data_IF_123225243983
#
_entry.id   IF_123225243983
#
_cell.length_a   1.000
_cell.length_b   1.000
_cell.length_c   1.000
_cell.angle_alpha   90.00
_cell.angle_beta   90.00
_cell.angle_gamma   90.00
#
_symmetry.space_group_name_H-M   'P 1'
#
loop_
_entity.id
_entity.type
_entity.pdbx_description
1 polymer ?
#
# COMPACT_ATOMS: atom_id res chain seq x y z
N UNK A 1 24.01 -8.46 17.83
CA UNK A 1 25.41 -8.19 16.77
C UNK A 1 25.10 -9.09 15.96
N UNK A 2 24.39 -7.85 14.64
CA UNK A 2 23.85 -8.26 13.21
C UNK A 2 25.30 -8.25 12.19
N UNK A 3 26.21 -8.44 12.57
CA UNK A 3 27.42 -8.30 12.30
C UNK A 3 28.33 -6.71 12.00
N UNK A 4 29.15 -6.37 11.04
CA UNK A 4 29.81 -5.67 11.29
C UNK A 4 28.80 -4.25 9.70
N UNK A 5 28.79 -2.88 10.48
CA UNK A 5 28.21 -1.92 10.04
C UNK A 5 29.36 -1.56 8.49
N UNK A 6 28.52 -1.20 7.33
CA UNK A 6 29.88 -0.85 6.28
C UNK A 6 29.88 0.67 6.70
N UNK A 7 30.65 1.43 6.63
CA UNK A 7 31.12 2.57 6.53
C UNK A 7 31.01 3.35 5.45
N UNK A 8 29.49 4.20 5.28
CA UNK A 8 29.33 5.00 3.66
C UNK A 8 30.16 6.34 4.15
N UNK A 9 31.38 6.75 5.33
CA UNK A 9 32.42 7.60 4.70
C UNK A 9 33.26 7.30 4.08
N UNK A 10 33.52 6.22 3.93
CA UNK A 10 34.80 5.51 3.20
C UNK A 10 33.99 6.10 1.77
N UNK A 11 35.23 6.46 0.56
CA UNK A 11 34.19 6.54 -0.69
C UNK A 11 34.50 5.11 -1.44
N UNK A 12 35.54 4.21 -1.05
CA UNK A 12 35.53 2.59 -1.51
C UNK A 12 34.33 1.76 -1.38
N UNK A 13 33.44 1.84 -0.73
CA UNK A 13 32.26 1.35 0.05
C UNK A 13 30.93 2.06 -1.57
N UNK A 14 31.02 3.40 -1.31
CA UNK A 14 30.13 3.88 -2.52
C UNK A 14 29.90 3.58 -3.88
N UNK A 15 31.57 3.77 -4.26
CA UNK A 15 31.78 3.83 -5.93
C UNK A 15 31.69 2.44 -5.90
N UNK A 16 32.24 0.97 -5.12
CA UNK A 16 31.49 0.22 -5.61
C UNK A 16 30.63 -0.64 -5.61
N UNK A 17 29.61 -0.31 -4.17
CA UNK A 17 28.30 -0.20 -4.45
C UNK A 17 27.20 0.22 -4.99
N UNK A 18 28.09 1.36 -6.18
CA UNK A 18 27.22 2.05 -7.44
C UNK A 18 28.06 1.15 -8.56
N UNK A 19 29.70 0.45 -8.60
CA UNK A 19 30.06 -0.20 -10.08
C UNK A 19 29.15 -1.51 -9.49
N UNK A 20 28.96 -2.52 -8.46
CA UNK A 20 28.06 -3.61 -8.84
C UNK A 20 26.27 -3.14 -9.09
N UNK A 21 25.91 -2.13 -8.24
CA UNK A 21 24.75 -1.38 -8.91
C UNK A 21 23.96 -1.63 -10.39
N UNK A 22 25.09 -0.89 -10.90
CA UNK A 22 25.25 -0.75 -12.19
C UNK A 22 25.50 -1.85 -13.08
N UNK A 23 26.52 -2.82 -13.03
CA UNK A 23 26.53 -4.22 -13.35
C UNK A 23 25.01 -5.30 -13.30
N UNK A 24 24.69 -5.36 -11.38
CA UNK A 24 23.61 -5.94 -11.34
C UNK A 24 22.40 -5.52 -12.20
N UNK A 25 21.66 -4.15 -12.65
CA UNK A 25 20.80 -3.52 -13.20
C UNK A 25 20.79 -4.04 -14.91
N UNK A 26 21.88 -3.83 -15.22
CA UNK A 26 22.34 -4.22 -16.53
C UNK A 26 22.38 -5.77 -16.98
N UNK A 27 22.51 -6.14 -16.28
CA UNK A 27 22.64 -8.00 -16.04
C UNK A 27 21.21 -8.57 -15.80
N UNK A 28 20.13 -8.31 -14.66
CA UNK A 28 19.20 -8.53 -14.61
C UNK A 28 18.20 -7.84 -15.52
N UNK A 29 18.49 -6.71 -16.20
CA UNK A 29 17.30 -6.13 -16.93
C UNK A 29 15.88 -5.49 -16.11
N UNK A 30 16.28 -5.60 -15.28
CA UNK A 30 14.60 -4.89 -13.68
C UNK A 30 14.65 -3.62 -14.39
N UNK A 31 12.91 -3.49 -13.72
CA UNK A 31 12.32 -2.27 -13.83
C UNK A 31 12.43 -1.37 -12.62
N UNK A 32 13.27 -1.72 -11.61
CA UNK A 32 13.27 -1.00 -10.24
C UNK A 32 13.30 -1.68 -9.17
N UNK A 33 13.82 -1.35 -8.16
CA UNK A 33 14.01 -2.33 -6.39
C UNK A 33 13.45 -1.89 -5.36
N UNK A 34 13.19 -2.98 -4.61
CA UNK A 34 12.93 -2.71 -3.20
C UNK A 34 14.10 -2.94 -2.66
N UNK A 35 14.21 -1.86 -1.65
CA UNK A 35 15.40 -1.66 -1.41
C UNK A 35 15.11 -2.32 0.50
N UNK A 36 15.52 -3.00 1.09
CA UNK A 36 15.62 -3.61 2.16
C UNK A 36 16.40 -2.64 3.41
N UNK A 37 15.75 -2.60 4.35
CA UNK A 37 15.78 -2.18 5.70
C UNK A 37 16.69 -0.48 5.66
N UNK A 38 16.24 0.07 4.78
CA UNK A 38 17.25 1.54 4.45
C UNK A 38 17.55 2.32 5.53
N UNK A 39 16.43 2.58 6.42
CA UNK A 39 17.01 2.90 7.76
C UNK A 39 18.51 2.40 8.65
N UNK A 40 18.99 1.48 8.33
CA UNK A 40 20.20 0.87 8.58
C UNK A 40 20.98 1.27 7.91
N UNK A 41 20.80 1.86 6.43
CA UNK A 41 22.15 2.61 5.48
C UNK A 41 22.32 4.30 5.64
N UNK A 42 23.12 4.97 4.82
CA UNK A 42 23.42 6.02 5.62
C UNK A 42 22.15 6.65 4.28
N UNK A 43 21.68 7.82 5.08
CA UNK A 43 20.85 8.62 5.21
C UNK A 43 20.00 8.82 3.34
N UNK A 44 21.66 9.27 2.79
CA UNK A 44 21.68 10.21 1.48
C UNK A 44 22.33 9.26 0.44
N UNK A 45 22.58 7.92 1.42
CA UNK A 45 23.10 7.01 -0.07
C UNK A 45 21.94 7.26 -1.60
N UNK A 46 21.13 6.33 -0.97
CA UNK A 46 20.03 6.27 -2.26
C UNK A 46 19.91 7.37 -3.27
N UNK A 47 20.20 8.60 -3.22
CA UNK A 47 19.36 9.69 -3.57
C UNK A 47 20.75 9.18 -5.05
N UNK A 48 21.79 9.45 -4.72
CA UNK A 48 23.25 9.23 -5.77
C UNK A 48 23.03 8.43 -6.26
N UNK A 49 22.93 7.41 -5.88
CA UNK A 49 22.94 6.01 -6.39
C UNK A 49 22.04 5.67 -7.58
N UNK A 50 20.65 5.98 -6.61
CA UNK A 50 19.65 5.51 -8.16
C UNK A 50 19.70 6.49 -8.88
N UNK A 51 20.25 7.58 -9.09
CA UNK A 51 20.64 8.36 -9.87
C UNK A 51 21.60 7.83 -10.74
N UNK A 52 22.53 7.29 -10.21
CA UNK A 52 23.79 6.49 -11.20
C UNK A 52 23.03 5.38 -11.81
N UNK A 53 21.72 4.48 -11.48
CA UNK A 53 21.65 3.76 -12.04
C UNK A 53 20.88 3.84 -13.34
N UNK A 54 19.75 5.00 -12.89
CA UNK A 54 18.98 5.57 -13.93
C UNK A 54 19.84 5.82 -15.09
N UNK A 55 20.66 7.17 -14.74
CA UNK A 55 21.63 7.34 -16.21
C UNK A 55 22.14 6.09 -16.63
N UNK A 56 22.84 4.96 -15.95
CA UNK A 56 23.55 4.23 -16.58
C UNK A 56 22.93 3.06 -17.95
N UNK A 57 21.16 3.02 -17.79
CA UNK A 57 20.64 2.54 -18.21
C UNK A 57 19.75 3.41 -19.49
N UNK A 58 19.73 4.36 -18.84
CA UNK A 58 18.87 5.31 -19.59
C UNK A 58 17.54 4.99 -19.48
N UNK A 59 17.13 5.01 -18.07
CA UNK A 59 15.58 4.30 -18.28
C UNK A 59 15.11 5.10 -16.71
N UNK A 60 13.75 5.36 -16.32
CA UNK A 60 13.55 5.83 -15.06
C UNK A 60 12.94 4.57 -14.27
N UNK A 61 13.53 4.40 -13.21
CA UNK A 61 13.46 2.98 -12.06
C UNK A 61 12.76 3.13 -11.23
N UNK A 62 11.58 2.68 -10.88
CA UNK A 62 10.96 2.71 -9.65
C UNK A 62 11.70 1.97 -8.48
N UNK A 63 11.61 2.96 -7.35
CA UNK A 63 12.08 2.24 -6.04
C UNK A 63 11.29 2.50 -4.93
N UNK A 64 11.52 1.40 -4.39
CA UNK A 64 10.95 1.63 -2.85
C UNK A 64 11.62 0.82 -2.06
N UNK A 65 11.78 1.80 -0.81
CA UNK A 65 12.17 1.31 0.21
C UNK A 65 11.37 0.79 1.51
N UNK A 66 12.40 0.21 2.39
CA UNK A 66 11.47 -0.60 3.30
C UNK A 66 12.18 0.42 4.51
N UNK A 67 11.30 1.35 5.42
CA UNK A 67 11.80 2.16 6.11
C UNK A 67 10.89 1.64 7.68
N UNK A 68 11.27 0.67 8.33
CA UNK A 68 9.87 0.16 9.31
C UNK A 68 10.04 0.94 10.19
N UNK A 69 8.93 2.35 10.39
CA UNK A 69 8.84 3.00 11.57
C UNK A 69 7.45 3.46 11.30
N UNK A 70 6.48 3.41 12.22
CA UNK A 70 5.59 4.07 13.00
C UNK A 70 4.56 5.54 12.97
N UNK A 71 5.83 6.50 12.65
CA UNK A 71 6.25 7.88 12.30
C UNK A 71 6.28 8.52 11.28
N UNK A 72 4.67 8.96 10.16
CA UNK A 72 4.98 8.89 9.15
C UNK A 72 5.69 10.29 8.88
N UNK A 73 6.65 11.30 9.44
CA UNK A 73 7.12 12.41 9.53
C UNK A 73 8.35 11.75 9.77
N UNK A 74 9.18 10.71 10.10
CA UNK A 74 10.32 10.04 9.90
C UNK A 74 10.70 9.88 8.63
N UNK A 75 9.30 8.59 7.79
CA UNK A 75 9.38 8.83 6.46
C UNK A 75 9.16 9.91 5.65
N UNK A 76 8.48 10.93 6.18
CA UNK A 76 8.81 12.06 4.84
C UNK A 76 10.27 13.20 5.34
N UNK A 77 10.62 12.52 6.45
CA UNK A 77 12.07 13.25 6.25
C UNK A 77 12.82 12.40 5.70
N UNK A 78 12.78 11.17 5.30
CA UNK A 78 13.88 10.22 4.93
C UNK A 78 13.67 10.35 2.99
N UNK A 79 12.38 10.33 3.11
CA UNK A 79 12.10 10.81 1.10
C UNK A 79 12.58 12.31 0.92
N UNK A 80 12.51 13.29 1.57
CA UNK A 80 13.61 14.52 1.39
C UNK A 80 14.47 14.20 1.68
N UNK A 81 15.17 13.34 2.30
CA UNK A 81 16.60 13.25 2.32
C UNK A 81 17.07 12.66 0.88
N UNK A 82 16.73 12.09 0.21
CA UNK A 82 16.62 11.41 -0.66
C UNK A 82 16.20 12.27 -2.04
N UNK A 83 15.30 13.52 -1.86
CA UNK A 83 15.00 14.15 -2.93
C UNK A 83 14.07 13.62 -3.66
N UNK A 84 13.14 12.73 -3.16
CA UNK A 84 12.06 12.17 -3.39
C UNK A 84 12.44 11.25 -5.25
N UNK A 85 13.59 10.62 -4.59
CA UNK A 85 14.30 9.52 -5.42
C UNK A 85 13.79 8.47 -5.17
N UNK A 86 13.31 7.89 -4.47
CA UNK A 86 12.33 6.59 -4.30
C UNK A 86 10.99 6.71 -3.08
N UNK A 87 9.99 5.41 -3.22
CA UNK A 87 8.90 6.30 -2.43
C UNK A 87 9.55 4.59 -1.40
N UNK A 88 8.31 4.75 -0.20
CA UNK A 88 8.44 4.05 1.03
C UNK A 88 7.46 3.02 0.99
N UNK A 89 7.71 2.04 1.70
CA UNK A 89 6.44 1.44 2.40
C UNK A 89 5.67 1.76 3.10
N UNK A 90 4.03 2.14 3.45
CA UNK A 90 3.51 2.92 4.62
C UNK A 90 3.29 1.96 5.39
N UNK A 91 4.19 2.09 6.62
CA UNK A 91 4.34 1.18 7.66
C UNK A 91 3.35 1.91 8.89
N UNK A 92 2.91 3.58 8.82
CA UNK A 92 1.95 3.76 9.61
C UNK A 92 0.47 3.45 8.96
N UNK A 93 0.15 3.23 7.41
CA UNK A 93 -0.82 2.47 7.38
C UNK A 93 -0.91 1.38 7.85
N UNK A 94 -0.18 0.56 7.45
CA UNK A 94 0.01 -0.66 8.16
C UNK A 94 -0.73 -0.69 9.70
N UNK A 95 0.19 -0.01 10.34
CA UNK A 95 0.12 -0.46 11.98
C UNK A 95 -1.63 -0.07 12.18
N UNK A 96 -2.03 1.43 11.24
CA UNK A 96 -3.91 1.20 11.52
C UNK A 96 -4.24 0.71 11.16
N UNK A 97 -4.13 -0.41 10.18
CA UNK A 97 -5.06 -1.41 9.99
C UNK A 97 -4.53 -2.74 11.03
N UNK A 98 -3.36 -2.85 11.40
CA UNK A 98 -2.98 -3.94 12.84
C UNK A 98 -4.22 -3.68 14.04
N UNK A 99 -3.67 -2.53 14.47
CA UNK A 99 -5.01 -1.83 15.56
C UNK A 99 -6.36 -1.99 15.30
N UNK A 100 -6.76 -1.49 13.84
CA UNK A 100 -8.06 -1.73 13.59
C UNK A 100 -8.98 -2.84 13.71
N UNK A 101 -7.64 -4.19 13.47
CA UNK A 101 -7.99 -5.63 13.37
C UNK A 101 -7.86 -5.58 14.81
N UNK A 102 -7.47 -5.45 15.80
CA UNK A 102 -7.04 -5.78 17.03
C UNK A 102 -8.64 -5.00 17.96
N UNK A 103 -8.69 -4.17 17.40
CA UNK A 103 -10.01 -3.07 18.12
C UNK A 103 -11.22 -4.17 18.17
N UNK A 104 -11.79 -4.64 17.01
CA UNK A 104 -12.68 -6.02 17.12
C UNK A 104 -13.78 -4.85 17.04
N UNK A 105 -14.28 -3.80 16.27
CA UNK A 105 -15.40 -2.84 16.02
C UNK A 105 -15.20 -1.99 16.95
N UNK A 106 -14.48 -1.40 17.81
CA UNK A 106 -14.07 -0.11 18.34
C UNK A 106 -12.73 0.52 17.97
N UNK A 107 -12.34 0.67 16.69
CA UNK A 107 -11.54 1.55 16.21
C UNK A 107 -12.51 2.81 15.55
N UNK A 108 -11.95 4.02 15.72
CA UNK A 108 -12.75 5.21 14.47
C UNK A 108 -12.21 4.69 13.35
N UNK A 109 -12.83 4.19 12.66
CA UNK A 109 -12.59 3.84 11.09
C UNK A 109 -12.23 5.56 10.66
N UNK A 110 -12.91 6.58 10.87
CA UNK A 110 -12.98 8.01 9.97
C UNK A 110 -11.31 8.13 9.95
N UNK A 111 -10.58 7.88 11.00
CA UNK A 111 -9.36 8.07 11.46
C UNK A 111 -8.24 6.85 10.73
N UNK A 112 -8.55 6.42 9.70
CA UNK A 112 -7.93 5.42 9.60
C UNK A 112 -6.81 5.20 8.14
N UNK A 113 -6.77 6.82 7.36
CA UNK A 113 -5.77 7.05 7.00
C UNK A 113 -4.73 8.35 7.97
N UNK A 114 -5.64 8.74 8.64
CA UNK A 114 -4.63 9.37 10.05
C UNK A 114 -3.21 9.01 9.95
N UNK A 115 -1.97 9.97 9.79
CA UNK A 115 -0.82 9.68 10.21
C UNK A 115 -0.17 8.95 8.98
N UNK A 116 -0.52 9.02 7.99
CA UNK A 116 0.06 7.44 7.51
C UNK A 116 0.97 8.70 6.06
N UNK A 117 1.62 7.62 5.47
CA UNK A 117 2.26 8.58 4.09
C UNK A 117 1.36 8.56 3.00
N UNK A 118 0.35 7.56 2.78
CA UNK A 118 -0.58 7.87 1.34
C UNK A 118 -1.76 9.11 1.78
N UNK A 119 -1.72 9.53 3.34
CA UNK A 119 -2.22 11.04 3.62
C UNK A 119 -1.80 11.97 3.41
N UNK A 120 -0.27 11.77 3.69
CA UNK A 120 0.43 12.82 3.65
C UNK A 120 1.52 12.97 2.03
N UNK A 121 1.57 11.76 1.05
CA UNK A 121 2.50 12.19 0.57
C UNK A 121 1.80 10.97 -1.00
N UNK A 122 0.68 10.59 -1.35
CA UNK A 122 0.51 9.67 -1.74
C UNK A 122 1.57 9.10 -3.03
N UNK A 123 1.57 10.22 -4.01
CA UNK A 123 2.75 9.71 -4.57
C UNK A 123 4.01 9.16 -4.61
N UNK A 124 4.56 8.79 -3.27
CA UNK A 124 5.36 8.35 -2.53
C UNK A 124 5.15 7.11 -1.14
N UNK A 125 3.73 6.64 -1.56
CA UNK A 125 3.01 5.94 -0.38
C UNK A 125 3.27 4.52 -1.60
N UNK A 126 4.32 3.61 -0.88
CA UNK A 126 3.80 2.23 -1.06
C UNK A 126 3.11 2.00 -0.30
N UNK A 127 1.44 1.92 -0.47
CA UNK A 127 0.41 0.83 0.44
C UNK A 127 0.50 -0.64 0.58
N UNK A 128 0.90 -0.98 1.86
CA UNK A 128 0.55 -2.74 2.01
C UNK A 128 0.05 -2.87 3.15
N UNK A 129 -1.05 -4.47 3.68
CA UNK A 129 -1.55 -4.87 4.40
C UNK A 129 -0.69 -5.53 5.17
N UNK A 130 0.11 -6.83 4.89
CA UNK A 130 0.97 -7.36 5.61
C UNK A 130 2.34 -7.57 4.65
N UNK A 131 3.47 -7.99 5.45
CA UNK A 131 4.19 -8.51 4.58
C UNK A 131 5.34 -9.90 4.91
N UNK A 132 5.87 -10.26 4.69
CA UNK A 132 6.57 -11.51 5.57
C UNK A 132 7.55 -11.54 6.64
N UNK A 133 7.69 -10.03 7.16
CA UNK A 133 8.50 -9.80 8.74
C UNK A 133 7.09 -9.22 9.47
N UNK A 134 6.26 -8.94 8.79
CA UNK A 134 5.01 -8.70 9.71
C UNK A 134 3.79 -9.94 10.54
N UNK A 135 4.26 -11.05 9.53
CA UNK A 135 3.37 -12.77 9.67
C UNK A 135 3.52 -12.94 11.12
N UNK A 136 2.84 -14.08 11.53
CA UNK A 136 3.37 -14.39 12.79
C UNK A 136 4.44 -15.25 12.88
N UNK A 137 5.11 -14.80 14.15
CA UNK A 137 6.41 -15.57 13.99
C UNK A 137 7.54 -14.87 13.92
N UNK A 138 7.44 -13.77 13.23
CA UNK A 138 8.50 -13.36 12.93
C UNK A 138 9.01 -11.96 13.59
N UNK A 139 9.50 -11.38 13.58
CA UNK A 139 10.54 -10.26 14.12
C UNK A 139 9.92 -9.16 14.18
N UNK A 140 8.96 -8.71 13.19
CA UNK A 140 8.22 -7.58 13.19
C UNK A 140 6.51 -8.04 13.47
N UNK A 141 6.10 -9.35 13.89
CA UNK A 141 5.01 -9.52 14.32
C UNK A 141 4.00 -8.62 14.36
N UNK A 142 2.89 -7.83 13.37
CA UNK A 142 2.28 -6.99 13.41
C UNK A 142 0.84 -7.07 12.39
N UNK A 143 0.40 -8.59 13.15
CA UNK A 143 -0.51 -9.30 11.74
C UNK A 143 -1.89 -8.97 11.79
N UNK A 144 -2.49 -7.98 10.71
CA UNK A 144 -3.94 -7.11 10.70
C UNK A 144 -4.46 -9.24 10.48
N UNK A 145 -5.61 -9.27 11.58
CA UNK A 145 -6.57 -10.00 11.53
C UNK A 145 -7.21 -10.46 10.62
N UNK A 146 -7.49 -12.00 10.66
CA UNK A 146 -8.07 -12.13 9.11
C UNK A 146 -9.66 -11.89 8.57
N UNK A 147 -10.47 -11.11 9.59
CA UNK A 147 -11.57 -10.25 9.32
C UNK A 147 -12.02 -9.20 8.32
N UNK A 148 -10.71 -8.48 9.10
CA UNK A 148 -10.55 -6.80 8.52
C UNK A 148 -9.52 -7.26 6.99
N UNK A 149 -8.69 -8.16 6.62
CA UNK A 149 -7.81 -8.09 5.67
C UNK A 149 -9.29 -8.00 4.51
N UNK A 150 -9.90 -8.10 3.83
CA UNK A 150 -10.85 -8.02 2.90
C UNK A 150 -10.97 -6.19 2.98
N UNK A 151 -11.43 -5.55 3.86
CA UNK A 151 -11.64 -4.16 4.07
C UNK A 151 -10.26 -3.44 4.15
N UNK A 152 -9.03 -3.74 4.58
CA UNK A 152 -7.91 -3.27 4.56
C UNK A 152 -7.13 -3.49 2.66
N UNK A 153 -7.83 -4.42 2.41
CA UNK A 153 -6.95 -4.44 1.07
C UNK A 153 -8.10 -3.64 0.02
N UNK A 154 -9.59 -3.42 0.28
CA UNK A 154 -10.04 -2.85 -0.39
C UNK A 154 -9.66 -1.42 -0.23
N UNK A 155 -9.25 -1.08 0.78
CA UNK A 155 -8.55 0.46 1.05
C UNK A 155 -7.53 0.51 0.08
N UNK A 156 -6.35 -0.16 -0.22
CA UNK A 156 -5.42 0.12 -0.59
C UNK A 156 -5.59 -0.26 -2.21
N UNK A 157 -6.35 -1.19 -2.53
CA UNK A 157 -7.05 -1.55 -4.30
C UNK A 157 -7.62 -0.65 -4.45
N UNK A 158 -8.91 -0.11 -3.83
CA UNK A 158 -10.00 0.70 -4.38
C UNK A 158 -10.18 2.24 -4.39
N UNK A 159 -9.21 2.44 -3.32
CA UNK A 159 -8.82 4.13 -3.92
C UNK A 159 -7.96 4.42 -4.70
N UNK A 160 -7.79 5.72 -4.54
CA UNK A 160 -7.10 6.70 -5.70
C UNK A 160 -5.16 6.56 -5.14
N UNK A 161 -5.39 6.74 -3.96
CA UNK A 161 -4.14 6.68 -3.51
C UNK A 161 -3.02 6.18 -3.32
N UNK A 162 -1.56 6.48 -3.70
CA UNK A 162 -1.00 4.89 -3.44
C UNK A 162 -0.68 4.32 -4.73
N UNK A 163 0.41 3.25 -4.21
CA UNK A 163 0.82 2.11 -4.93
C UNK A 163 0.36 1.00 -4.03
N UNK A 164 -0.69 0.13 -4.21
CA UNK A 164 -0.96 -0.86 -3.75
C UNK A 164 0.41 -2.19 -3.95
N UNK A 165 0.50 -2.74 -2.65
CA UNK A 165 1.15 -4.06 -2.87
C UNK A 165 0.43 -4.96 -2.18
N UNK A 166 0.39 -6.11 -2.66
CA UNK A 166 -0.58 -7.30 -2.36
C UNK A 166 0.47 -8.43 -2.18
N UNK A 167 0.53 -8.72 -0.30
CA UNK A 167 1.37 -9.81 0.43
C UNK A 167 0.80 -11.26 -0.45
N UNK A 168 2.22 -12.37 -1.16
CA UNK A 168 1.56 -12.81 -1.82
C UNK A 168 1.34 -14.26 -0.55
N UNK A 169 1.70 -14.10 0.38
CA UNK A 169 0.95 -14.83 1.98
C UNK A 169 -0.30 -14.68 2.01
N UNK A 170 -0.51 -14.03 1.98
CA UNK A 170 -2.08 -13.43 1.50
C UNK A 170 -2.91 -14.29 0.48
N UNK A 171 -2.29 -14.15 -0.71
CA UNK A 171 -3.05 -14.27 -1.43
C UNK A 171 -3.15 -16.04 -1.97
N UNK A 172 -1.82 -17.00 -1.62
CA UNK A 172 -1.60 -18.23 -1.44
C UNK A 172 -2.16 -18.91 0.06
N UNK A 173 -1.89 -18.24 0.43
CA UNK A 173 -1.86 -18.75 2.09
C UNK A 173 -0.61 -19.01 2.29
N UNK A 174 -0.03 -19.44 3.56
CA UNK A 174 1.03 -20.21 4.58
C UNK A 174 0.83 -21.15 5.83
N UNK A 175 0.73 -22.62 5.46
CA UNK A 175 0.32 -23.71 6.04
C UNK A 175 0.92 -23.95 7.36
N UNK A 176 2.17 -23.45 6.91
CA UNK A 176 3.31 -23.55 8.04
C UNK A 176 2.80 -22.53 9.04
N UNK A 177 2.63 -21.36 8.63
CA UNK A 177 2.14 -19.93 9.69
C UNK A 177 0.46 -20.28 10.48
N UNK A 178 -0.40 -21.24 9.38
CA UNK A 178 -1.75 -21.17 9.87
C UNK A 178 -2.37 -19.68 9.02
N UNK A 179 -1.64 -19.45 8.14
CA UNK A 179 -2.20 -18.06 7.50
C UNK A 179 -3.16 -18.84 6.20
N UNK A 180 -4.48 -18.56 6.28
CA UNK A 180 -5.44 -18.75 5.18
C UNK A 180 -5.26 -18.21 3.84
N UNK A 181 -5.46 -18.48 2.98
CA UNK A 181 -5.17 -17.94 1.49
C UNK A 181 -6.55 -16.64 1.64
N UNK A 182 -6.51 -15.61 0.83
CA UNK A 182 -7.75 -14.47 0.75
C UNK A 182 -7.64 -14.32 -1.03
N UNK A 183 -7.50 -15.68 -1.15
CA UNK A 183 -7.39 -15.71 -2.53
C UNK A 183 -8.63 -14.98 -3.60
N UNK A 184 -9.77 -15.58 -3.31
CA UNK A 184 -10.85 -15.41 -3.77
C UNK A 184 -11.36 -14.10 -3.81
N UNK A 185 -11.32 -12.97 -2.52
CA UNK A 185 -11.13 -12.34 -2.52
C UNK A 185 -10.39 -11.44 -2.88
N UNK A 186 -9.52 -11.09 -3.22
CA UNK A 186 -8.02 -10.14 -3.91
C UNK A 186 -8.33 -10.88 -5.10
N UNK A 187 -8.95 -11.52 -5.74
CA UNK A 187 -9.10 -12.14 -7.13
C UNK A 187 -9.84 -10.76 -7.58
N UNK A 188 -11.55 -10.68 -6.76
CA UNK A 188 -12.42 -10.06 -7.20
C UNK A 188 -12.28 -8.06 -6.87
N UNK A 189 -11.31 -7.99 -5.69
CA UNK A 189 -10.64 -6.83 -5.27
C UNK A 189 -9.74 -6.13 -6.98
N UNK A 190 -8.69 -6.97 -6.96
CA UNK A 190 -7.81 -6.31 -8.23
C UNK A 190 -8.42 -6.36 -9.25
N UNK A 191 -9.71 -7.25 -9.48
CA UNK A 191 -10.65 -6.82 -10.58
C UNK A 191 -11.04 -5.52 -10.57
N UNK A 192 -11.90 -5.91 -9.38
CA UNK A 192 -12.51 -4.05 -9.45
C UNK A 192 -11.11 -2.53 -9.77
N UNK A 193 -9.88 -3.51 -9.00
CA UNK A 193 -9.38 -2.16 -9.32
C UNK A 193 -8.77 -1.95 -10.75
N UNK A 194 -9.05 -3.00 -11.52
CA UNK A 194 -8.74 -2.76 -13.27
C UNK A 194 -9.67 -2.37 -13.69
N UNK A 195 -10.62 -2.53 -13.15
CA UNK A 195 -12.19 -1.86 -14.37
C UNK A 195 -12.88 -1.40 -14.07
N UNK A 196 -12.58 -0.53 -12.29
CA UNK A 196 -13.97 -0.27 -12.03
C UNK A 196 -13.05 1.18 -11.05
N UNK A 197 -11.70 0.95 -10.59
CA UNK A 197 -11.36 1.97 -9.65
C UNK A 197 -10.70 3.28 -10.15
N UNK A 198 -11.79 4.50 -11.38
CA UNK A 198 -11.43 5.03 -12.13
C UNK A 198 -12.31 6.33 -11.69
N UNK A 199 -11.94 7.60 -12.40
CA UNK A 199 -12.37 8.92 -11.92
C UNK A 199 -12.42 9.46 -10.37
N UNK A 200 -13.33 10.59 -10.64
CA UNK A 200 -13.27 11.55 -9.36
C UNK A 200 -13.67 10.82 -8.34
N UNK A 201 -12.89 11.00 -6.94
CA UNK A 201 -13.09 10.11 -5.82
C UNK A 201 -13.68 10.51 -4.78
N UNK A 202 -14.77 10.71 -4.11
CA UNK A 202 -15.37 11.20 -2.74
C UNK A 202 -15.79 10.04 -1.75
N UNK A 203 -15.03 10.86 -0.73
CA UNK A 203 -15.04 10.10 0.76
C UNK A 203 -16.32 10.68 1.76
N UNK A 204 -16.80 9.53 2.24
CA UNK A 204 -18.10 9.72 3.24
C UNK A 204 -17.03 8.86 4.41
N UNK A 205 -16.11 9.51 5.15
CA UNK A 205 -15.80 9.42 6.27
C UNK A 205 -16.55 9.95 7.60
N UNK A 206 -17.91 9.81 7.65
CA UNK A 206 -18.76 10.08 8.41
C UNK A 206 -19.27 9.88 9.74
N UNK A 207 -18.68 8.59 9.96
CA UNK A 207 -19.57 7.40 10.94
C UNK A 207 -18.12 6.71 11.36
N UNK A 208 -18.24 6.66 12.66
CA UNK A 208 -16.45 5.88 13.29
C UNK A 208 -17.11 4.05 13.06
N UNK A 209 -17.68 3.77 12.77
CA UNK A 209 -17.98 1.71 12.40
C UNK A 209 -18.79 1.86 10.84
N UNK A 210 -18.52 2.85 10.04
CA UNK A 210 -19.06 2.79 8.85
C UNK A 210 -18.81 3.73 7.85
N UNK A 211 -17.55 3.66 6.98
CA UNK A 211 -17.17 4.79 6.21
C UNK A 211 -17.45 4.21 4.58
N UNK A 212 -17.03 5.04 3.47
CA UNK A 212 -17.15 4.74 2.30
C UNK A 212 -16.54 5.72 1.51
N UNK A 213 -16.37 5.06 0.25
CA UNK A 213 -16.07 6.25 -0.83
C UNK A 213 -16.80 5.63 -2.36
N UNK A 214 -16.50 6.69 -3.38
CA UNK A 214 -17.12 6.17 -4.62
C UNK A 214 -15.80 6.72 -5.62
N UNK A 215 -15.95 6.23 -6.71
CA UNK A 215 -15.15 6.59 -7.67
C UNK A 215 -16.06 6.46 -8.83
N UNK A 216 -16.09 7.99 -9.94
CA UNK A 216 -16.93 8.61 -10.74
C UNK A 216 -17.09 7.70 -11.96
N UNK A 217 -15.61 6.54 -12.08
CA UNK A 217 -15.42 6.17 -14.02
C UNK A 217 -14.74 7.30 -14.62
N UNK A 218 -14.48 7.08 -15.53
CA UNK A 218 -14.42 8.35 -16.65
C UNK A 218 -14.36 7.79 -18.31
N UNK A 219 -14.14 8.59 -19.42
CA UNK A 219 -14.70 8.16 -20.20
C UNK A 219 -13.11 7.23 -21.40
N UNK A 220 -12.23 6.69 -20.95
CA UNK A 220 -11.41 6.54 -21.10
C UNK A 220 -11.50 4.90 -20.43
N UNK A 221 -12.43 4.60 -19.57
CA UNK A 221 -12.55 3.70 -18.63
C UNK A 221 -13.91 3.33 -19.10
N UNK A 222 -14.49 3.45 -20.03
CA UNK A 222 -15.77 2.93 -20.40
C UNK A 222 -16.52 1.79 -18.99
N UNK A 223 -17.76 2.08 -18.57
CA UNK A 223 -18.44 1.77 -17.62
C UNK A 223 -17.90 1.45 -16.79
N UNK A 224 -16.63 1.80 -16.45
CA UNK A 224 -15.57 2.30 -15.06
C UNK A 224 -16.68 2.71 -14.16
N UNK A 225 -16.50 2.97 -12.60
CA UNK A 225 -16.99 3.41 -11.33
C UNK A 225 -17.36 2.58 -10.53
N UNK A 226 -17.33 2.92 -9.23
CA UNK A 226 -17.73 1.91 -8.27
C UNK A 226 -18.36 2.78 -6.52
N UNK A 227 -19.10 2.43 -5.97
CA UNK A 227 -18.75 2.52 -4.47
C UNK A 227 -18.74 1.44 -3.74
N UNK A 228 -17.68 1.79 -2.43
CA UNK A 228 -17.11 1.10 -1.32
C UNK A 228 -17.88 1.41 -0.03
N UNK A 229 -18.13 0.38 0.74
CA UNK A 229 -18.88 0.82 1.78
C UNK A 229 -18.27 -0.34 2.55
N UNK A 230 -17.45 0.44 3.49
CA UNK A 230 -16.90 -0.63 4.82
C UNK A 230 -17.20 -0.43 5.87
N UNK A 231 -17.40 -1.41 7.15
CA UNK A 231 -18.10 -1.37 8.11
C UNK A 231 -17.06 -2.38 9.22
N UNK A 232 -16.60 -1.92 10.51
CA UNK A 232 -15.99 -2.83 11.35
C UNK A 232 -16.94 -3.65 12.80
N UNK A 233 -18.14 -2.57 12.47
CA UNK A 233 -19.28 -3.18 13.40
C UNK A 233 -20.81 -3.98 12.79
N UNK A 234 -21.68 -3.60 13.10
CA UNK A 234 -23.04 -3.70 12.80
C UNK A 234 -23.30 -3.77 11.29
N UNK A 235 -22.71 -2.50 10.57
CA UNK A 235 -22.77 -2.61 9.20
C UNK A 235 -23.34 -1.03 9.17
N UNK A 236 -23.86 -0.68 8.12
CA UNK A 236 -24.33 0.55 7.66
C UNK A 236 -25.12 1.07 6.74
N UNK A 237 -25.66 2.48 6.48
CA UNK A 237 -26.02 2.61 4.97
C UNK A 237 -25.49 4.24 4.96
N UNK A 238 -24.72 4.25 3.65
CA UNK A 238 -24.75 5.72 3.08
C UNK A 238 -24.85 6.21 2.01
N UNK A 239 -25.60 7.67 1.62
CA UNK A 239 -25.77 8.31 0.77
C UNK A 239 -24.99 8.76 0.28
N UNK A 240 -24.56 8.19 -1.16
CA UNK A 240 -23.13 8.50 -1.65
C UNK A 240 -23.49 8.90 -2.92
N UNK A 241 -22.79 10.09 -3.88
CA UNK A 241 -22.73 10.12 -4.80
C UNK A 241 -21.90 9.73 -6.04
N UNK A 242 -21.94 9.63 -7.04
CA UNK A 242 -21.63 8.35 -7.51
C UNK A 242 -21.53 8.66 -8.93
N UNK A 243 -21.84 10.01 -9.57
CA UNK A 243 -21.61 10.33 -10.73
C UNK A 243 -23.17 10.53 -11.45
N UNK A 244 -23.60 11.67 -12.21
CA UNK A 244 -24.96 12.03 -12.93
C UNK A 244 -24.73 10.56 -14.31
N UNK A 245 -23.89 10.20 -14.91
CA UNK A 245 -23.66 9.07 -15.46
C UNK A 245 -24.79 7.91 -15.40
N UNK A 246 -24.44 7.58 -13.70
CA UNK A 246 -25.21 6.41 -13.38
C UNK A 246 -26.68 6.50 -12.53
N UNK A 247 -27.23 7.80 -12.98
CA UNK A 247 -28.62 7.74 -12.61
C UNK A 247 -29.46 6.64 -13.39
N UNK A 248 -30.59 5.99 -12.35
CA UNK A 248 -30.96 5.18 -12.88
C UNK A 248 -30.41 3.95 -13.23
N UNK A 249 -29.29 3.87 -13.26
CA UNK A 249 -28.22 2.20 -12.77
C UNK A 249 -28.59 1.21 -11.59
N UNK A 250 -28.86 0.86 -11.92
CA UNK A 250 -28.89 -0.30 -10.64
C UNK A 250 -27.14 -1.19 -10.32
N UNK A 251 -26.62 -1.22 -9.26
CA UNK A 251 -25.46 -1.80 -8.78
C UNK A 251 -25.49 -2.96 -7.97
N UNK A 252 -24.60 -3.84 -8.66
CA UNK A 252 -24.77 -5.30 -7.76
C UNK A 252 -23.42 -5.66 -6.60
N UNK A 253 -23.59 -5.62 -5.67
CA UNK A 253 -22.41 -6.13 -4.81
C UNK A 253 -21.39 -7.41 -5.11
N UNK A 254 -20.49 -7.01 -5.56
CA UNK A 254 -19.39 -7.89 -5.92
C UNK A 254 -18.45 -8.42 -5.11
N UNK A 255 -18.85 -8.23 -4.18
CA UNK A 255 -17.95 -8.86 -3.02
C UNK A 255 -19.06 -10.03 -2.40
N UNK A 256 -20.28 -9.67 -2.20
CA UNK A 256 -21.77 -10.75 -2.37
C UNK A 256 -21.80 -10.47 -0.79
N UNK A 257 -21.73 -9.42 -0.42
CA UNK A 257 -22.60 -9.20 1.09
C UNK A 257 -23.83 -9.13 0.67
N UNK A 258 -24.26 -8.24 0.26
CA UNK A 258 -25.72 -7.95 0.24
C UNK A 258 -26.77 -8.68 -0.95
N UNK A 259 -27.85 -9.06 -0.17
CA UNK A 259 -28.98 -9.97 -0.36
C UNK A 259 -29.38 -9.10 -1.56
N UNK A 260 -29.43 -7.74 -2.36
CA UNK A 260 -30.41 -6.92 -2.82
C UNK A 260 -29.65 -6.33 -3.48
N UNK A 261 -29.98 -6.11 -5.00
CA UNK A 261 -29.20 -4.97 -5.92
C UNK A 261 -29.48 -3.51 -5.30
N UNK A 262 -28.39 -2.28 -4.92
CA UNK A 262 -28.78 -1.52 -4.32
C UNK A 262 -28.79 -0.38 -5.55
#
# INVERSE_FOLDING_TARGET
>A
LMGADLDFNNPEVTEELTRWGKWYTKQTGIDGYRLDAVKHINKYFYKDWLRAMKEDVEKDLFAVGEYWHWDVNVLQDYINANESELSLFDVPLHFNFHNCSKAHGNYDLRTILDGTLVKVNPMKAVTFVDNHDSQPGQSLESWVEDWFKPMAYAIILLRQEGYPCVFYGDYKGIPTAKIKSKKRELDKLMKLRKNQAYGAQHDYFDDPNCIGWTREGDEEHKNSGMAVVISDGTGGTKHMYIGRQFAGCHFADAMGNAKYNI
#
